data_IF_305222094590
#
_entry.id   IF_305222094590
#
_cell.length_a   1.000
_cell.length_b   1.000
_cell.length_c   1.000
_cell.angle_alpha   90.00
_cell.angle_beta   90.00
_cell.angle_gamma   90.00
#
_symmetry.space_group_name_H-M   'P 1'
#
loop_
_entity.id
_entity.type
_entity.pdbx_description
1 polymer ?
#
# COMPACT_ATOMS: atom_id res chain seq x y z
N UNK A 1 -5.49 -11.38 -28.93
CA UNK A 1 -4.60 -10.50 -27.89
C UNK A 1 -5.30 -10.49 -26.77
N UNK A 2 -4.63 -11.23 -25.55
CA UNK A 2 -5.29 -10.88 -24.22
C UNK A 2 -5.04 -9.42 -23.45
N UNK A 3 -5.87 -8.92 -23.46
CA UNK A 3 -6.21 -7.32 -22.55
C UNK A 3 -5.54 -7.66 -21.19
N UNK A 4 -4.33 -6.55 -21.09
CA UNK A 4 -3.87 -5.82 -19.70
C UNK A 4 -4.78 -4.80 -19.18
N UNK A 5 -5.35 -5.42 -17.83
CA UNK A 5 -5.83 -4.93 -16.73
C UNK A 5 -4.76 -4.64 -15.36
N UNK A 6 -4.44 -3.40 -15.07
CA UNK A 6 -3.70 -2.92 -14.03
C UNK A 6 -4.43 -1.88 -13.43
N UNK A 7 -4.77 -2.55 -12.44
CA UNK A 7 -4.55 -2.03 -10.81
C UNK A 7 -4.04 -1.48 -10.38
N UNK A 8 -3.57 0.31 -10.62
CA UNK A 8 -2.86 1.05 -10.39
C UNK A 8 -3.02 1.80 -9.15
N UNK A 9 -3.86 1.64 -7.85
CA UNK A 9 -4.63 2.10 -6.46
C UNK A 9 -3.47 2.18 -5.90
N UNK A 10 -2.37 1.22 -5.73
CA UNK A 10 -1.28 1.63 -4.72
C UNK A 10 -0.57 2.59 -5.47
N UNK A 11 0.35 2.14 -7.14
CA UNK A 11 0.67 2.94 -7.39
C UNK A 11 1.07 4.65 -8.37
N UNK A 12 -0.36 5.25 -8.30
CA UNK A 12 -0.29 6.49 -8.68
C UNK A 12 0.08 7.24 -8.34
N UNK A 13 0.78 8.28 -8.57
CA UNK A 13 1.15 9.22 -7.56
C UNK A 13 2.41 9.01 -6.80
N UNK A 14 2.49 8.08 -7.18
CA UNK A 14 3.75 7.42 -6.19
C UNK A 14 5.01 6.64 -6.95
N UNK A 15 4.80 6.38 -8.45
CA UNK A 15 5.71 4.82 -9.20
C UNK A 15 5.15 5.54 -10.32
N UNK A 16 6.01 5.62 -11.57
CA UNK A 16 5.69 5.53 -12.86
C UNK A 16 4.75 4.92 -13.01
N UNK A 17 3.77 5.50 -14.05
CA UNK A 17 2.50 4.99 -14.91
C UNK A 17 2.96 3.89 -15.99
N UNK A 18 2.53 2.89 -15.78
CA UNK A 18 3.28 1.99 -16.90
C UNK A 18 2.85 2.57 -18.18
N UNK A 19 3.97 1.91 -19.40
CA UNK A 19 3.77 2.25 -20.84
C UNK A 19 2.67 1.51 -21.38
N UNK A 20 2.31 0.33 -21.02
CA UNK A 20 1.36 -0.56 -21.35
C UNK A 20 0.26 -0.95 -20.90
N UNK A 21 -0.94 -0.73 -20.77
CA UNK A 21 -2.14 -1.40 -20.70
C UNK A 21 -2.98 -1.17 -21.34
N UNK A 22 -4.13 -1.72 -21.22
CA UNK A 22 -5.70 -2.06 -22.16
C UNK A 22 -6.60 -1.30 -21.29
N UNK A 23 -6.24 -1.25 -19.83
CA UNK A 23 -7.21 -0.79 -18.78
C UNK A 23 -6.92 -0.48 -17.51
N UNK A 24 -6.79 0.77 -17.02
CA UNK A 24 -5.93 0.91 -16.21
C UNK A 24 -7.16 1.84 -14.73
N UNK A 25 -7.05 1.54 -14.09
CA UNK A 25 -7.70 1.92 -12.73
C UNK A 25 -7.18 2.59 -11.40
N UNK A 26 -7.32 3.52 -10.86
CA UNK A 26 -6.92 3.91 -9.82
C UNK A 26 -7.30 4.84 -9.18
N UNK A 27 -6.81 5.43 -7.63
CA UNK A 27 -7.91 5.90 -6.50
C UNK A 27 -7.27 7.06 -6.25
N UNK A 28 -7.76 8.38 -6.27
CA UNK A 28 -7.20 9.47 -5.89
C UNK A 28 -6.64 9.72 -4.65
N UNK A 29 -6.48 9.60 -3.54
CA UNK A 29 -5.61 8.93 -2.47
C UNK A 29 -4.91 8.42 -2.44
N UNK A 30 -4.17 7.82 -3.78
CA UNK A 30 -3.02 7.57 -3.86
C UNK A 30 -2.02 8.56 -4.34
N UNK A 31 -2.22 9.50 -4.38
CA UNK A 31 -1.90 11.05 -4.75
C UNK A 31 -1.98 11.78 -4.03
N UNK A 32 -2.70 11.74 -2.48
CA UNK A 32 -3.26 12.84 -2.06
C UNK A 32 -4.45 13.42 -2.22
N UNK A 33 -5.13 12.97 -3.10
CA UNK A 33 -6.38 13.52 -3.49
C UNK A 33 -7.94 12.81 -2.37
N UNK A 34 -8.91 13.68 -2.81
CA UNK A 34 -9.75 13.19 -1.81
C UNK A 34 -10.75 12.02 -2.23
N UNK A 35 -10.97 11.22 -0.59
CA UNK A 35 -11.76 10.08 -1.11
C UNK A 35 -13.00 9.66 -2.43
N UNK A 36 -13.80 8.94 -2.85
CA UNK A 36 -14.38 8.94 -3.36
C UNK A 36 -14.14 9.17 -5.00
N UNK A 37 -13.11 9.39 -5.45
CA UNK A 37 -12.94 9.75 -6.95
C UNK A 37 -11.76 9.13 -7.41
N UNK A 38 -12.77 7.70 -8.05
CA UNK A 38 -11.75 6.75 -9.12
C UNK A 38 -11.44 7.50 -10.50
N UNK A 39 -10.24 6.72 -11.40
CA UNK A 39 -9.59 7.00 -12.10
C UNK A 39 -9.46 5.92 -12.88
N UNK A 40 -10.38 6.02 -14.38
CA UNK A 40 -10.64 4.82 -15.12
C UNK A 40 -10.07 5.45 -16.47
N UNK A 41 -8.44 4.75 -17.19
CA UNK A 41 -8.32 4.83 -18.29
C UNK A 41 -8.28 4.06 -19.14
N UNK A 42 -8.46 4.21 -20.27
CA UNK A 42 -9.01 3.42 -21.39
C UNK A 42 -8.23 3.99 -22.67
N UNK A 43 -6.80 3.62 -23.02
CA UNK A 43 -6.56 4.09 -24.64
C UNK A 43 -7.43 3.84 -25.61
N UNK A 44 -7.37 4.71 -26.83
CA UNK A 44 -8.44 5.06 -27.77
C UNK A 44 -8.68 3.62 -29.00
N UNK A 45 -6.98 3.05 -28.92
CA UNK A 45 -6.89 1.66 -29.47
C UNK A 45 -7.50 0.23 -28.79
N UNK A 46 -8.19 0.19 -27.31
CA UNK A 46 -8.72 -0.61 -26.51
C UNK A 46 -9.91 -0.46 -27.09
N UNK A 47 -10.53 -1.70 -27.54
CA UNK A 47 -12.25 -2.24 -27.53
C UNK A 47 -12.49 -2.52 -25.88
N UNK A 48 -13.37 -1.10 -25.70
CA UNK A 48 -14.47 -1.17 -24.21
C UNK A 48 -15.55 -0.97 -24.80
N UNK A 49 -16.42 -1.18 -23.77
CA UNK A 49 -17.76 -1.20 -23.76
C UNK A 49 -18.37 -1.05 -22.28
N UNK A 50 -18.73 -0.48 -22.23
CA UNK A 50 -19.86 -0.45 -20.46
C UNK A 50 -20.46 -1.99 -19.97
N UNK A 51 -20.56 -2.70 -19.39
CA UNK A 51 -22.31 -3.53 -19.37
C UNK A 51 -23.08 -2.07 -18.68
N UNK A 52 -24.23 -2.44 -18.78
CA UNK A 52 -25.34 -2.09 -18.15
C UNK A 52 -25.70 -0.77 -19.05
N UNK A 53 -26.39 0.04 -17.90
CA UNK A 53 -26.77 1.29 -18.68
C UNK A 53 -25.85 2.59 -18.24
N UNK A 54 -25.84 3.62 -19.09
CA UNK A 54 -24.41 4.26 -18.94
C UNK A 54 -25.52 5.62 -19.05
N UNK A 55 -24.60 6.42 -18.34
CA UNK A 55 -25.00 7.98 -18.48
C UNK A 55 -24.37 8.37 -19.96
N UNK A 56 -24.84 9.81 -20.27
CA UNK A 56 -24.41 10.39 -21.08
C UNK A 56 -22.65 11.49 -20.45
N UNK A 57 -22.81 11.55 -19.32
CA UNK A 57 -21.63 12.05 -18.94
C UNK A 57 -20.47 11.14 -19.32
N UNK A 58 -19.46 11.67 -19.22
CA UNK A 58 -18.00 11.08 -19.41
C UNK A 58 -17.75 10.15 -20.50
N UNK A 59 -18.66 10.72 -22.14
CA UNK A 59 -19.08 9.71 -22.82
C UNK A 59 -19.09 8.53 -22.91
N UNK A 60 -20.43 8.35 -21.78
CA UNK A 60 -20.67 6.86 -21.61
C UNK A 60 -20.08 5.95 -20.94
N UNK A 61 -19.19 6.58 -20.37
CA UNK A 61 -18.31 5.64 -19.48
C UNK A 61 -18.18 5.36 -18.29
N UNK A 62 -19.22 6.50 -17.52
CA UNK A 62 -19.41 6.29 -16.10
C UNK A 62 -21.17 5.97 -16.08
N UNK A 63 -21.89 5.47 -14.92
CA UNK A 63 -23.43 5.17 -14.37
C UNK A 63 -23.63 6.60 -13.55
N UNK A 64 -22.80 7.34 -13.35
CA UNK A 64 -23.41 8.33 -12.90
C UNK A 64 -22.61 9.89 -12.65
N UNK A 65 -22.99 11.01 -12.96
CA UNK A 65 -22.49 12.12 -12.92
C UNK A 65 -21.51 12.39 -11.62
N UNK A 66 -19.96 12.49 -12.36
CA UNK A 66 -19.11 13.13 -11.00
C UNK A 66 -19.44 13.87 -9.93
N UNK A 67 -18.75 14.10 -8.92
CA UNK A 67 -18.60 15.11 -8.01
C UNK A 67 -17.88 15.91 -8.54
N UNK A 68 -18.18 17.01 -9.26
CA UNK A 68 -17.08 17.86 -9.84
C UNK A 68 -16.33 18.61 -9.09
N UNK A 69 -16.99 19.20 -7.09
CA UNK A 69 -15.87 19.75 -6.55
C UNK A 69 -14.71 18.56 -6.47
N UNK A 70 -14.88 17.37 -5.95
CA UNK A 70 -14.07 16.49 -5.36
C UNK A 70 -13.35 15.80 -6.93
N UNK A 71 -13.42 16.14 -7.90
CA UNK A 71 -12.83 15.79 -9.08
C UNK A 71 -11.27 16.95 -9.17
N UNK A 72 -12.17 18.22 -9.21
CA UNK A 72 -11.11 19.46 -9.22
C UNK A 72 -9.78 19.20 -8.02
N UNK A 73 -10.54 18.61 -6.74
CA UNK A 73 -9.71 18.26 -5.95
C UNK A 73 -8.55 17.73 -5.90
N UNK A 74 -9.34 16.72 -6.59
CA UNK A 74 -8.13 15.10 -6.99
C UNK A 74 -7.13 15.90 -8.18
N UNK A 75 -7.69 16.19 -8.86
CA UNK A 75 -7.03 17.25 -10.53
C UNK A 75 -5.65 17.88 -9.88
N UNK A 76 -6.34 18.84 -8.62
CA UNK A 76 -5.28 19.65 -8.37
C UNK A 76 -4.24 18.88 -7.18
N UNK A 77 -4.41 17.99 -6.36
CA UNK A 77 -3.62 16.75 -5.65
C UNK A 77 -2.45 16.45 -6.63
N UNK A 78 -2.98 16.05 -8.07
CA UNK A 78 -2.32 15.64 -9.23
C UNK A 78 -1.50 16.15 -9.42
N UNK A 79 -1.81 17.33 -9.72
CA UNK A 79 -0.91 18.44 -10.41
C UNK A 79 0.31 18.88 -9.14
N UNK A 80 0.12 18.81 -8.26
CA UNK A 80 1.19 19.10 -6.73
C UNK A 80 1.73 18.13 -6.51
N UNK A 81 1.33 16.96 -6.62
CA UNK A 81 2.32 15.97 -6.65
C UNK A 81 3.13 15.28 -7.66
N UNK A 82 2.69 15.53 -9.14
CA UNK A 82 3.15 14.55 -10.21
C UNK A 82 4.67 15.31 -10.25
N UNK A 83 4.71 16.41 -10.10
CA UNK A 83 6.44 17.05 -10.49
C UNK A 83 7.49 16.61 -9.28
N UNK A 84 7.02 16.40 -8.27
CA UNK A 84 7.98 16.10 -7.02
C UNK A 84 7.71 14.38 -6.56
N UNK A 85 7.14 13.27 -7.47
CA UNK A 85 6.76 12.30 -7.74
C UNK A 85 8.29 11.33 -7.51
N UNK A 86 9.17 11.54 -8.92
CA UNK A 86 10.31 10.81 -8.68
C UNK A 86 10.92 11.23 -7.18
N UNK A 87 11.33 12.69 -6.88
CA UNK A 87 12.08 12.82 -5.52
C UNK A 87 11.19 12.21 -4.36
N UNK A 88 9.83 12.25 -4.44
CA UNK A 88 9.17 11.52 -3.54
C UNK A 88 9.26 10.15 -3.28
N UNK A 89 9.34 9.26 -4.33
CA UNK A 89 10.15 7.96 -4.36
C UNK A 89 11.33 7.34 -4.06
N UNK A 90 12.20 8.22 -4.32
CA UNK A 90 13.68 7.74 -3.79
C UNK A 90 13.57 8.29 -2.14
N UNK A 91 13.34 8.82 -1.57
CA UNK A 91 12.62 9.50 -0.03
C UNK A 91 11.97 8.19 0.62
N UNK A 92 11.19 8.00 0.00
CA UNK A 92 10.29 6.96 0.61
C UNK A 92 10.61 5.17 0.21
N UNK A 93 11.89 5.42 -0.68
CA UNK A 93 12.43 4.15 -1.37
C UNK A 93 13.34 4.08 0.28
N UNK A 94 14.17 4.90 0.07
CA UNK A 94 15.21 4.88 1.54
C UNK A 94 14.91 4.51 2.91
N UNK A 95 13.28 5.09 2.79
CA UNK A 95 12.69 5.13 4.49
C UNK A 95 12.26 3.44 4.15
N UNK A 96 11.80 3.01 3.71
CA UNK A 96 11.23 1.68 3.80
C UNK A 96 12.28 0.65 3.71
N UNK A 97 13.64 0.79 2.91
CA UNK A 97 14.82 -0.05 3.84
C UNK A 97 15.66 0.08 4.45
N UNK A 98 15.07 1.03 5.79
CA UNK A 98 15.63 1.26 6.64
C UNK A 98 14.24 0.30 7.30
N UNK A 99 13.09 0.07 7.04
CA UNK A 99 12.04 -0.33 7.72
C UNK A 99 12.47 -1.96 7.62
N UNK A 100 12.62 -2.18 6.09
CA UNK A 100 13.01 -3.77 5.48
C UNK A 100 14.28 -3.93 6.42
N UNK A 101 15.28 -3.36 6.58
CA UNK A 101 16.76 -3.69 7.19
C UNK A 101 16.24 -3.48 9.22
N UNK A 102 14.83 -2.93 9.69
CA UNK A 102 14.83 -3.17 11.12
C UNK A 102 13.64 -4.58 11.21
N UNK A 103 13.23 -4.98 10.52
CA UNK A 103 12.51 -6.61 10.22
C UNK A 103 13.49 -7.35 10.42
N UNK A 104 14.33 -7.58 9.18
CA UNK A 104 14.95 -8.38 9.12
C UNK A 104 16.32 -8.65 10.36
N UNK A 105 16.24 -7.81 11.35
CA UNK A 105 16.95 -7.91 12.29
C UNK A 105 15.97 -8.45 13.35
N UNK A 106 15.07 -8.48 13.47
CA UNK A 106 13.83 -9.44 14.63
C UNK A 106 14.25 -10.91 13.88
N UNK A 107 14.48 -11.93 15.24
CA UNK A 107 14.82 -13.10 14.85
C UNK A 107 13.33 -13.74 14.14
N UNK A 108 13.60 -14.61 13.59
CA UNK A 108 12.45 -15.50 12.67
C UNK A 108 11.51 -14.37 12.05
N UNK A 109 11.96 -13.33 11.23
CA UNK A 109 11.28 -12.63 10.67
C UNK A 109 11.97 -12.63 8.97
N UNK A 110 10.61 -12.82 8.18
CA UNK A 110 11.25 -12.97 6.59
C UNK A 110 10.58 -11.94 5.96
N UNK A 111 11.13 -10.86 5.26
CA UNK A 111 10.80 -9.78 4.38
C UNK A 111 10.33 -9.98 3.09
N UNK A 112 9.41 -9.76 2.98
CA UNK A 112 8.72 -10.33 1.58
C UNK A 112 8.88 -9.35 0.42
N UNK A 113 8.61 -9.81 -1.00
CA UNK A 113 9.18 -9.19 -2.00
C UNK A 113 10.06 -8.90 -2.84
N UNK A 114 10.22 -8.23 -4.23
CA UNK A 114 11.85 -7.99 -4.37
C UNK A 114 12.49 -7.24 -3.55
N UNK A 115 13.42 -7.05 -3.58
CA UNK A 115 14.47 -5.76 -2.75
C UNK A 115 14.57 -4.41 -3.95
N UNK A 116 14.01 -5.06 -5.40
CA UNK A 116 14.60 -3.38 -6.36
C UNK A 116 13.34 -3.37 -7.17
N UNK A 117 12.43 -4.43 -7.23
CA UNK A 117 11.53 -4.38 -8.19
C UNK A 117 9.67 -4.47 -7.48
N UNK A 118 9.86 -3.26 -6.53
CA UNK A 118 8.61 -3.25 -5.69
C UNK A 118 8.30 -1.66 -6.12
N UNK A 119 7.25 -1.17 -5.03
CA UNK A 119 6.79 0.30 -5.22
C UNK A 119 7.47 0.76 -3.79
N UNK A 120 7.95 2.00 -4.13
CA UNK A 120 8.79 2.57 -2.91
C UNK A 120 8.46 2.82 -1.32
N UNK A 121 7.24 2.75 -1.52
CA UNK A 121 6.62 3.21 -0.33
C UNK A 121 5.67 1.77 0.88
N UNK A 122 5.73 0.71 -0.34
CA UNK A 122 5.09 -0.56 0.74
C UNK A 122 6.31 -1.16 1.25
N UNK A 123 6.13 -2.35 2.79
CA UNK A 123 6.70 -2.87 2.57
C UNK A 123 6.06 -4.05 3.76
N UNK A 124 6.28 -5.02 3.32
CA UNK A 124 5.65 -6.24 4.06
C UNK A 124 6.07 -7.20 4.51
N UNK A 125 6.18 -7.53 6.17
CA UNK A 125 7.26 -8.61 6.82
C UNK A 125 6.23 -9.33 7.03
N UNK A 126 6.76 -10.90 7.59
CA UNK A 126 6.19 -11.81 8.44
C UNK A 126 7.13 -12.33 9.36
N UNK A 127 6.39 -12.17 10.38
CA UNK A 127 7.17 -12.74 11.79
C UNK A 127 6.54 -14.45 12.72
N UNK A 128 7.04 -15.70 12.56
CA UNK A 128 7.32 -16.43 12.55
C UNK A 128 6.59 -16.49 14.05
N UNK A 129 5.25 -17.51 14.67
CA UNK A 129 4.86 -17.56 15.81
C UNK A 129 4.68 -15.88 16.08
N UNK A 130 3.77 -15.73 15.59
CA UNK A 130 3.09 -14.29 15.66
C UNK A 130 1.81 -14.45 15.18
N UNK A 131 1.31 -13.95 15.88
CA UNK A 131 -0.48 -14.06 15.01
C UNK A 131 -0.28 -12.60 14.57
N UNK A 132 -0.77 -12.27 12.72
CA UNK A 132 -0.52 -10.79 12.33
C UNK A 132 -1.66 -9.89 12.82
N UNK A 133 -2.17 -9.94 13.35
CA UNK A 133 -3.71 -9.28 14.16
C UNK A 133 -3.43 -8.68 15.14
N UNK A 134 -2.83 -9.68 15.89
CA UNK A 134 -2.09 -9.12 17.74
C UNK A 134 -1.18 -8.40 17.43
N UNK A 135 -0.35 -8.66 16.05
CA UNK A 135 0.72 -7.77 16.16
C UNK A 135 0.28 -6.48 15.36
N UNK A 136 -0.75 -5.89 14.93
CA UNK A 136 -1.46 -5.03 14.51
C UNK A 136 -1.67 -4.47 15.31
N UNK A 137 -2.22 -4.68 16.44
CA UNK A 137 -3.05 -4.47 17.60
C UNK A 137 -1.85 -3.59 18.80
N UNK A 138 -0.94 -4.52 18.37
CA UNK A 138 0.08 -4.31 19.51
C UNK A 138 0.92 -3.02 19.00
N UNK A 139 1.23 -3.15 17.78
CA UNK A 139 1.69 -1.43 16.99
C UNK A 139 0.90 -0.26 17.14
N UNK A 140 -0.31 -0.79 16.98
CA UNK A 140 -1.68 0.60 17.03
C UNK A 140 -1.93 1.05 18.51
N UNK A 141 -1.54 0.09 19.70
CA UNK A 141 -1.38 0.75 20.83
C UNK A 141 -0.01 1.49 20.97
N UNK A 142 0.89 1.44 20.48
CA UNK A 142 2.78 2.35 20.48
C UNK A 142 2.25 3.28 19.26
N UNK A 143 1.24 4.07 18.79
CA UNK A 143 1.47 4.94 18.03
C UNK A 143 1.48 4.73 16.61
N UNK A 144 1.50 2.98 16.17
CA UNK A 144 1.43 2.82 14.58
C UNK A 144 1.00 2.41 14.05
N UNK A 145 0.06 2.76 13.05
CA UNK A 145 -1.45 2.28 12.04
C UNK A 145 -1.04 1.63 10.94
N UNK A 146 -0.44 0.20 11.18
CA UNK A 146 -0.18 -0.57 9.95
C UNK A 146 -1.13 -1.30 9.30
N UNK A 147 -1.03 -2.50 8.57
CA UNK A 147 -2.22 -3.69 8.27
C UNK A 147 -1.62 -4.81 8.43
N UNK A 148 -2.41 -6.16 8.30
CA UNK A 148 -2.34 -7.28 8.36
C UNK A 148 -2.26 -7.65 7.00
N UNK A 149 -1.56 -8.68 6.21
CA UNK A 149 -1.73 -8.26 5.03
C UNK A 149 -2.52 -9.24 4.00
N UNK A 150 -3.75 -9.55 5.16
CA UNK A 150 -5.03 -9.81 3.95
C UNK A 150 -6.09 -9.58 4.73
N UNK A 151 -6.22 -8.21 4.51
CA UNK A 151 -7.42 -7.89 4.76
C UNK A 151 -9.18 -8.41 4.33
N UNK A 152 -9.01 -9.15 3.39
CA UNK A 152 -9.89 -10.11 2.79
C UNK A 152 -9.66 -11.31 3.29
N UNK A 153 -9.38 -11.92 3.70
CA UNK A 153 -9.11 -13.32 4.02
C UNK A 153 -8.86 -13.28 5.79
N UNK A 154 -8.86 -11.87 6.22
CA UNK A 154 -9.49 -11.71 7.75
C UNK A 154 -10.81 -12.35 8.41
N UNK A 155 -11.83 -12.74 7.49
CA UNK A 155 -13.06 -13.20 7.62
C UNK A 155 -12.89 -14.69 7.43
N UNK A 156 -12.06 -15.23 6.91
CA UNK A 156 -11.98 -17.02 6.68
C UNK A 156 -10.63 -17.33 7.22
N UNK A 157 -10.40 -17.01 8.12
CA UNK A 157 -8.74 -17.43 8.85
C UNK A 157 -7.78 -18.36 7.41
N UNK A 158 -8.25 -17.78 6.46
CA UNK A 158 -7.02 -18.39 5.91
C UNK A 158 -5.61 -18.23 5.13
N UNK A 159 -5.00 -18.59 4.98
CA UNK A 159 -3.35 -17.74 4.98
C UNK A 159 -3.66 -17.17 3.21
N UNK A 160 -2.46 -16.35 3.23
CA UNK A 160 -2.88 -15.79 1.84
C UNK A 160 -2.39 -16.37 0.85
N UNK A 161 -3.19 -16.56 0.04
CA UNK A 161 -2.30 -18.06 -0.56
C UNK A 161 -1.35 -16.86 -2.03
N UNK A 162 -1.38 -15.55 -2.36
CA UNK A 162 -0.39 -15.06 -2.41
C UNK A 162 1.25 -15.24 -2.26
N UNK A 163 0.92 -15.36 -0.73
CA UNK A 163 2.02 -15.24 -0.24
C UNK A 163 2.79 -17.21 0.31
N UNK A 164 1.42 -17.87 -0.20
CA UNK A 164 1.89 -19.04 0.26
C UNK A 164 2.03 -19.55 -1.50
N UNK A 165 1.69 -18.98 -2.94
CA UNK A 165 2.52 -18.77 -3.77
C UNK A 165 4.04 -18.45 -4.15
N UNK A 166 4.45 -17.39 -3.41
CA UNK A 166 5.84 -16.89 -3.01
C UNK A 166 6.84 -17.84 -2.06
N UNK A 167 6.16 -18.79 -1.96
CA UNK A 167 6.58 -19.86 -0.60
C UNK A 167 7.85 -18.97 0.60
N UNK A 168 6.91 -18.39 1.11
CA UNK A 168 6.86 -17.20 1.93
C UNK A 168 5.91 -17.72 3.58
N UNK A 169 6.82 -17.16 4.18
CA UNK A 169 5.23 -17.46 5.38
C UNK A 169 4.51 -16.56 5.80
N UNK A 170 3.28 -17.71 5.97
CA UNK A 170 1.76 -16.76 5.44
C UNK A 170 1.44 -16.23 6.56
N UNK A 171 1.82 -16.63 8.21
CA UNK A 171 1.33 -16.05 9.31
C UNK A 171 2.64 -15.29 9.43
N UNK A 172 1.45 -14.17 10.61
CA UNK A 172 2.26 -13.08 11.58
C UNK A 172 3.04 -11.86 10.10
N UNK A 173 1.71 -11.58 9.53
CA UNK A 173 2.18 -10.75 7.92
C UNK A 173 1.49 -9.03 8.25
N UNK A 174 2.32 -8.43 8.64
CA UNK A 174 2.52 -6.71 8.70
C UNK A 174 2.43 -5.84 7.14
N UNK A 175 2.15 -5.69 7.06
CA UNK A 175 1.98 -4.43 5.87
C UNK A 175 2.34 -3.02 5.99
N UNK A 176 3.38 -2.44 5.82
CA UNK A 176 3.75 -0.45 6.72
C UNK A 176 3.46 -0.53 5.12
N UNK A 177 2.88 1.24 5.30
CA UNK A 177 2.55 2.11 4.07
C UNK A 177 2.67 3.22 4.56
N UNK A 178 3.91 3.43 3.52
CA UNK A 178 4.50 5.14 3.93
C UNK A 178 2.84 5.70 3.42
N UNK A 179 2.80 6.81 4.12
CA UNK A 179 2.33 8.37 3.46
C UNK A 179 3.10 9.31 2.86
N UNK A 180 2.39 9.65 1.51
CA UNK A 180 3.00 10.95 1.24
C UNK A 180 3.75 12.06 2.05
N UNK A 181 5.23 12.20 1.85
CA UNK A 181 5.49 13.72 2.70
C UNK A 181 4.56 14.58 2.91
N UNK A 182 4.25 15.43 2.14
CA UNK A 182 3.22 16.23 1.80
C UNK A 182 1.69 16.26 2.96
N UNK A 183 1.50 14.87 3.39
CA UNK A 183 0.36 14.77 4.16
C UNK A 183 0.57 14.52 5.04
N UNK A 184 1.68 14.49 5.50
CA UNK A 184 2.60 14.26 6.96
C UNK A 184 2.81 15.96 7.83
N UNK A 185 2.35 16.07 8.67
CA UNK A 185 2.61 17.15 9.33
C UNK A 185 4.29 17.33 10.13
N UNK A 186 4.94 18.25 9.65
CA UNK A 186 6.02 17.98 9.55
C UNK A 186 6.73 17.75 8.39
N UNK A 187 6.44 17.13 7.24
CA UNK A 187 6.96 16.40 5.75
C UNK A 187 7.65 15.09 6.18
N UNK A 188 8.72 15.79 5.41
CA UNK A 188 9.94 14.14 5.69
C UNK A 188 10.58 14.08 6.94
N UNK A 189 10.68 15.12 7.47
CA UNK A 189 11.85 14.97 8.98
C UNK A 189 10.75 13.64 9.75
N UNK A 190 9.32 14.31 9.96
CA UNK A 190 8.46 14.09 10.34
C UNK A 190 8.21 12.27 10.73
N UNK A 191 8.77 12.15 9.25
CA UNK A 191 7.91 10.73 8.50
C UNK A 191 9.45 9.60 8.80
N UNK A 192 10.37 10.19 8.83
CA UNK A 192 11.66 9.80 8.79
C UNK A 192 11.84 9.49 10.38
N UNK A 193 11.25 10.55 11.32
CA UNK A 193 11.56 10.04 12.90
C UNK A 193 10.49 9.04 13.16
N UNK A 194 9.56 8.98 12.56
CA UNK A 194 8.62 7.99 12.61
C UNK A 194 8.88 6.43 12.19
N UNK A 195 9.66 5.94 11.09
CA UNK A 195 10.48 5.37 10.91
C UNK A 195 11.37 4.88 12.00
N UNK A 196 12.22 5.61 11.79
CA UNK A 196 13.17 5.68 13.25
C UNK A 196 12.78 5.06 14.20
N UNK A 197 11.86 5.16 15.04
CA UNK A 197 10.70 4.85 16.08
C UNK A 197 10.36 3.70 16.05
N UNK A 198 9.65 3.25 14.68
CA UNK A 198 8.84 2.27 14.21
C UNK A 198 10.09 1.32 14.45
N UNK A 199 11.14 1.20 13.95
CA UNK A 199 12.32 0.68 13.80
C UNK A 199 13.39 -0.03 15.17
N UNK A 200 13.03 1.07 16.16
CA UNK A 200 13.20 0.88 17.42
C UNK A 200 11.94 -0.29 18.30
N UNK A 201 10.69 0.03 17.93
CA UNK A 201 9.72 -0.73 18.61
C UNK A 201 9.31 -1.83 18.18
N UNK A 202 9.45 -1.74 16.70
CA UNK A 202 9.26 -3.48 16.16
C UNK A 202 9.79 -4.72 17.04
N UNK A 203 11.05 -4.72 17.52
CA UNK A 203 10.89 -6.05 18.34
C UNK A 203 10.36 -6.29 19.37
N UNK A 204 10.30 -5.03 20.30
CA UNK A 204 9.68 -5.58 21.91
C UNK A 204 7.89 -5.71 21.16
N UNK A 205 7.41 -5.04 20.23
CA UNK A 205 6.14 -5.63 19.60
C UNK A 205 5.92 -7.18 19.61
N UNK A 206 7.28 -7.28 18.86
CA UNK A 206 7.19 -9.10 18.45
C UNK A 206 6.97 -9.68 19.25
N UNK A 207 8.05 -9.41 20.55
CA UNK A 207 8.45 -10.09 21.74
C UNK A 207 7.22 -10.21 22.28
N UNK A 208 6.70 -9.07 22.99
CA UNK A 208 5.00 -9.07 23.81
C UNK A 208 4.31 -9.92 23.35
N UNK A 209 3.95 -10.03 21.49
CA UNK A 209 3.06 -11.00 20.83
C UNK A 209 3.39 -12.48 21.19
N UNK A 210 4.76 -12.60 20.88
CA UNK A 210 5.14 -14.05 21.05
C UNK A 210 5.13 -15.41 22.85
N UNK A 211 5.81 -13.88 23.60
CA UNK A 211 5.13 -13.96 24.99
C UNK A 211 3.60 -14.34 25.40
N UNK A 212 2.57 -13.25 24.83
CA UNK A 212 1.40 -13.88 24.87
C UNK A 212 0.77 -14.80 24.80
N UNK A 213 1.22 -15.54 23.78
CA UNK A 213 1.13 -16.66 22.48
C UNK A 213 1.82 -17.81 23.39
N UNK A 214 2.58 -17.40 24.21
CA UNK A 214 3.56 -18.55 25.06
C UNK A 214 5.02 -19.07 23.92
N UNK A 215 4.67 -18.41 22.57
CA UNK A 215 5.70 -18.76 22.09
C UNK A 215 6.99 -18.21 22.24
N UNK A 216 7.48 -17.46 23.20
CA UNK A 216 8.92 -16.77 23.25
C UNK A 216 9.83 -17.91 23.86
N UNK A 217 9.42 -19.37 23.81
CA UNK A 217 10.47 -20.17 24.40
C UNK A 217 10.70 -21.05 23.49
N UNK A 218 10.01 -20.83 21.91
CA UNK A 218 10.14 -21.45 20.99
C UNK A 218 11.85 -21.44 20.00
#
# INVERSE_FOLDING_TARGET
RIPLVVDAQAGLGRDPVPDAFDVLVGDARSWGGPAGVGVLVVPERTRWRRPGAVSEAEFGRTDAEPVVPLVLAAAEAWLATAPARADEALRAWELVDEIRSAAARVPDTAVVGDPLERLPHVVTFSCLFVDGEALVHELDRRGFAVASGSACTASTLEPSHVLAAMGVLTHGNVRVTLPLAAAVPGGDAARRAGVEAFGAVLPEAVATVRAQLGTDRL
#
